data_IF_613661365806
#
_entry.id   IF_613661365806
#
_cell.length_a   1.000
_cell.length_b   1.000
_cell.length_c   1.000
_cell.angle_alpha   90.00
_cell.angle_beta   90.00
_cell.angle_gamma   90.00
#
_symmetry.space_group_name_H-M   'P 1'
#
loop_
_entity.id
_entity.type
_entity.pdbx_description
1 polymer ?
#
# COMPACT_ATOMS: atom_id res chain seq x y z
N UNK A 1 -13.42 13.63 0.89
CA UNK A 1 -13.07 12.53 0.41
C UNK A 1 -11.58 12.76 0.69
N UNK A 2 -10.88 12.08 1.62
CA UNK A 2 -9.75 12.32 2.50
C UNK A 2 -8.02 12.42 2.04
N UNK A 3 -8.09 11.61 0.56
CA UNK A 3 -6.64 11.35 0.30
C UNK A 3 -6.19 10.28 0.68
N UNK A 4 -5.11 9.65 -0.02
CA UNK A 4 -4.61 8.33 0.45
C UNK A 4 -3.43 8.47 0.81
N UNK A 5 -2.77 8.82 2.23
CA UNK A 5 -1.85 9.28 2.64
C UNK A 5 -0.53 8.36 2.54
N UNK A 6 -1.53 6.86 3.21
CA UNK A 6 -0.78 6.01 4.02
C UNK A 6 -1.50 4.94 3.51
N UNK A 7 -2.42 4.28 2.99
CA UNK A 7 -3.42 3.83 2.02
C UNK A 7 -2.55 4.15 0.54
N UNK A 8 -2.88 2.50 -0.13
CA UNK A 8 -2.90 2.31 -1.32
C UNK A 8 -3.55 2.88 -2.08
N UNK A 9 -3.12 3.73 -3.34
CA UNK A 9 -3.91 4.09 -4.29
C UNK A 9 -4.86 2.85 -5.42
N UNK A 10 -6.19 3.64 -5.54
CA UNK A 10 -6.60 2.58 -6.37
C UNK A 10 -6.07 3.70 -7.75
N UNK A 11 -5.87 2.21 -8.99
CA UNK A 11 -4.97 2.74 -10.22
C UNK A 11 -5.43 4.09 -10.96
N UNK A 12 -6.79 4.69 -10.84
CA UNK A 12 -7.47 5.54 -11.69
C UNK A 12 -6.85 6.91 -10.48
N UNK A 13 -5.94 6.56 -9.66
CA UNK A 13 -5.31 7.49 -8.91
C UNK A 13 -3.83 7.28 -9.39
N UNK A 14 -3.00 6.56 -10.22
CA UNK A 14 -1.92 6.58 -10.87
C UNK A 14 -1.72 7.43 -12.42
N UNK A 15 -0.68 8.47 -12.28
CA UNK A 15 -0.86 9.12 -13.60
C UNK A 15 0.58 8.95 -13.67
N UNK A 16 0.85 9.03 -15.41
CA UNK A 16 2.22 9.52 -15.81
C UNK A 16 2.52 10.81 -16.03
N UNK A 17 3.76 11.01 -15.11
CA UNK A 17 4.24 12.40 -15.02
C UNK A 17 5.31 12.34 -16.56
N UNK A 18 5.62 13.39 -16.86
CA UNK A 18 6.40 14.03 -18.14
C UNK A 18 7.90 14.25 -17.30
N UNK A 19 8.88 13.63 -17.61
CA UNK A 19 10.54 13.91 -16.74
C UNK A 19 10.82 14.99 -17.87
N UNK A 20 11.31 16.04 -16.96
CA UNK A 20 11.75 17.16 -17.32
C UNK A 20 13.09 17.38 -16.22
N UNK A 21 13.76 18.45 -17.09
CA UNK A 21 15.02 19.00 -15.99
C UNK A 21 14.56 20.71 -16.07
N UNK A 22 15.14 20.86 -14.85
CA UNK A 22 15.20 22.72 -14.73
C UNK A 22 16.19 23.01 -15.58
N UNK A 23 15.92 23.75 -16.84
CA UNK A 23 17.45 24.41 -17.35
C UNK A 23 17.75 26.14 -16.34
N UNK A 24 18.61 26.34 -15.69
CA UNK A 24 18.86 27.64 -15.91
C UNK A 24 18.56 28.90 -16.71
N UNK A 25 18.86 28.46 -17.78
CA UNK A 25 18.85 29.65 -18.64
C UNK A 25 17.33 29.65 -19.97
N UNK A 26 16.82 27.99 -19.99
CA UNK A 26 16.10 27.93 -21.33
C UNK A 26 14.54 27.16 -19.95
N UNK A 27 14.85 27.13 -18.77
CA UNK A 27 13.26 27.24 -18.24
C UNK A 27 13.66 24.93 -18.21
N UNK A 28 12.57 24.93 -18.39
CA UNK A 28 11.93 23.59 -17.81
C UNK A 28 12.03 22.80 -19.63
N UNK A 29 12.69 21.75 -19.26
CA UNK A 29 13.50 21.14 -20.90
C UNK A 29 13.07 19.58 -20.42
N UNK A 30 12.39 19.22 -21.55
CA UNK A 30 12.34 17.49 -21.62
C UNK A 30 14.08 16.95 -21.42
N UNK A 31 13.87 15.88 -20.07
CA UNK A 31 14.73 14.48 -19.84
C UNK A 31 13.87 13.30 -19.79
N UNK A 32 15.37 12.68 -20.98
CA UNK A 32 15.20 11.56 -21.50
C UNK A 32 15.84 10.23 -20.41
N UNK A 33 15.43 9.67 -19.92
CA UNK A 33 16.03 8.65 -19.48
C UNK A 33 15.91 7.16 -20.22
N UNK A 34 16.38 6.42 -20.02
CA UNK A 34 16.46 5.02 -20.64
C UNK A 34 14.68 4.54 -20.06
N UNK A 35 14.60 3.86 -21.42
CA UNK A 35 13.10 3.05 -20.80
C UNK A 35 12.15 2.64 -19.95
N UNK A 36 12.93 1.59 -18.93
CA UNK A 36 12.74 1.15 -17.79
C UNK A 36 13.49 1.75 -16.40
N UNK A 37 14.35 2.76 -16.69
CA UNK A 37 13.97 4.26 -15.76
C UNK A 37 13.13 5.17 -15.98
N UNK A 38 12.85 5.32 -16.94
CA UNK A 38 11.98 6.61 -17.71
C UNK A 38 10.46 5.86 -17.13
N UNK A 39 10.22 4.87 -17.24
CA UNK A 39 8.67 4.16 -16.64
C UNK A 39 8.60 4.04 -15.31
N UNK A 40 9.69 3.67 -14.43
CA UNK A 40 9.55 3.93 -12.72
C UNK A 40 9.78 5.24 -12.06
N UNK A 41 10.39 6.46 -13.21
CA UNK A 41 10.36 7.44 -12.52
C UNK A 41 9.16 8.51 -13.13
N UNK A 42 8.48 8.12 -14.23
CA UNK A 42 7.02 8.72 -14.54
C UNK A 42 6.16 8.28 -13.93
N UNK A 43 5.46 7.15 -13.40
CA UNK A 43 4.69 6.52 -12.50
C UNK A 43 4.50 7.55 -11.20
N UNK A 44 3.29 8.17 -11.02
CA UNK A 44 2.66 8.97 -9.72
C UNK A 44 1.50 8.48 -9.54
N UNK A 45 1.77 8.63 -8.09
CA UNK A 45 0.50 8.36 -7.40
C UNK A 45 0.01 9.63 -6.51
N UNK A 46 -1.77 9.73 -7.28
CA UNK A 46 -2.06 10.94 -6.64
C UNK A 46 -2.49 11.15 -5.29
N UNK A 47 -2.13 11.32 -4.33
CA UNK A 47 -2.46 10.91 -2.96
C UNK A 47 -3.01 11.93 -2.11
N UNK A 48 -3.38 13.16 -3.14
CA UNK A 48 -4.16 14.27 -2.09
C UNK A 48 -6.05 14.38 -2.13
N UNK A 49 -5.84 14.40 -0.76
CA UNK A 49 -7.94 14.53 -1.21
C UNK A 49 -8.06 15.13 -2.52
N UNK A 50 -9.43 14.77 -2.57
CA UNK A 50 -10.58 15.11 -3.92
C UNK A 50 -10.58 17.08 -3.85
N UNK A 51 -10.53 18.10 -2.60
CA UNK A 51 -10.66 19.03 -2.52
C UNK A 51 -9.70 19.88 -2.94
N UNK A 52 -8.30 18.74 -2.62
CA UNK A 52 -6.98 19.83 -2.90
C UNK A 52 -7.04 19.26 -4.43
N UNK A 53 -7.41 18.33 -5.24
CA UNK A 53 -7.18 18.11 -6.42
C UNK A 53 -8.04 19.02 -7.16
N UNK A 54 -9.55 19.29 -6.84
CA UNK A 54 -10.40 19.97 -7.49
C UNK A 54 -9.23 21.36 -7.72
N UNK A 55 -8.93 22.12 -6.75
CA UNK A 55 -8.22 23.49 -6.61
C UNK A 55 -7.04 23.30 -7.37
N UNK A 56 -5.89 22.09 -7.66
CA UNK A 56 -5.24 21.98 -8.24
C UNK A 56 -5.31 22.07 -9.57
N UNK A 57 -6.76 21.40 -10.43
CA UNK A 57 -7.09 21.30 -11.59
C UNK A 57 -7.30 22.07 -11.89
N UNK A 58 -7.67 23.57 -11.34
CA UNK A 58 -8.04 24.89 -11.95
C UNK A 58 -7.21 25.76 -11.91
N UNK A 59 -5.46 25.21 -12.07
CA UNK A 59 -4.15 25.94 -12.13
C UNK A 59 -4.47 25.92 -14.10
N UNK A 60 -4.00 27.03 -14.40
CA UNK A 60 -3.62 27.39 -15.98
C UNK A 60 -2.31 27.20 -16.57
N UNK A 61 -1.75 27.06 -15.60
CA UNK A 61 -0.21 26.99 -15.30
C UNK A 61 0.34 24.77 -15.35
N UNK A 62 1.38 24.09 -16.14
CA UNK A 62 1.91 22.72 -15.60
C UNK A 62 1.98 23.00 -14.25
N UNK A 63 1.77 21.36 -13.58
CA UNK A 63 1.74 21.23 -12.23
C UNK A 63 3.27 20.18 -11.90
N UNK A 64 3.72 20.72 -10.83
CA UNK A 64 5.48 20.30 -10.39
C UNK A 64 5.50 19.34 -9.69
N UNK A 65 5.95 18.24 -9.53
CA UNK A 65 6.14 17.68 -8.62
C UNK A 65 7.84 16.85 -8.81
N UNK A 66 8.31 17.01 -7.17
CA UNK A 66 9.69 17.14 -7.11
C UNK A 66 10.05 15.49 -6.38
N UNK A 67 11.07 14.53 -6.79
CA UNK A 67 11.44 13.77 -6.57
C UNK A 67 11.62 13.67 -5.04
N UNK A 68 11.74 12.48 -4.58
CA UNK A 68 12.57 12.00 -2.85
C UNK A 68 14.24 12.40 -2.66
N UNK A 69 14.27 13.27 -1.80
CA UNK A 69 15.88 14.04 -1.96
C UNK A 69 17.05 12.69 -2.31
N UNK A 70 17.18 11.62 -2.26
CA UNK A 70 17.80 10.69 -2.66
C UNK A 70 17.62 10.34 -4.08
N UNK A 71 16.48 10.22 -4.51
CA UNK A 71 16.31 9.82 -5.70
C UNK A 71 16.76 11.57 -7.11
N UNK A 72 16.43 12.69 -6.46
CA UNK A 72 16.99 13.53 -7.04
C UNK A 72 17.97 14.07 -6.98
N UNK A 73 19.25 13.79 -5.63
CA UNK A 73 20.98 13.74 -5.80
C UNK A 73 21.02 12.81 -6.70
N UNK A 74 20.43 11.32 -6.84
CA UNK A 74 21.24 10.77 -7.82
C UNK A 74 21.05 10.66 -9.17
N UNK A 75 19.60 11.65 -9.55
CA UNK A 75 19.72 12.28 -10.54
C UNK A 75 20.13 13.40 -11.03
N UNK A 76 20.88 13.89 -10.38
CA UNK A 76 20.96 15.51 -10.12
C UNK A 76 22.60 14.69 -10.98
N UNK A 77 23.43 14.11 -10.26
CA UNK A 77 24.94 13.58 -10.16
C UNK A 77 24.63 12.87 -12.13
N UNK A 78 23.95 12.04 -12.10
CA UNK A 78 23.87 11.48 -13.51
C UNK A 78 23.73 12.73 -14.85
N UNK A 79 22.30 13.54 -14.34
CA UNK A 79 22.75 14.55 -15.02
C UNK A 79 23.61 15.70 -15.42
N UNK A 80 24.54 15.76 -14.38
CA UNK A 80 25.95 16.29 -14.47
C UNK A 80 26.79 15.78 -15.28
N UNK A 81 26.84 14.64 -14.95
CA UNK A 81 28.23 13.60 -15.51
C UNK A 81 27.96 14.03 -16.89
N UNK A 82 26.59 13.61 -17.32
CA UNK A 82 26.52 13.63 -18.65
C UNK A 82 26.62 14.63 -19.89
N UNK A 83 26.11 16.11 -18.60
CA UNK A 83 25.47 17.13 -19.35
C UNK A 83 26.77 18.66 -19.20
N UNK A 84 27.80 18.48 -17.94
CA UNK A 84 28.46 19.30 -17.71
C UNK A 84 27.89 19.99 -16.32
N UNK A 85 26.33 20.38 -16.48
CA UNK A 85 25.46 21.18 -15.77
C UNK A 85 24.80 20.45 -15.04
N UNK A 86 25.02 21.13 -13.38
CA UNK A 86 24.12 20.46 -12.73
C UNK A 86 22.04 21.25 -13.07
N UNK A 87 21.47 20.24 -12.92
CA UNK A 87 20.17 20.69 -13.28
C UNK A 87 19.00 19.83 -12.68
N UNK A 88 17.71 20.37 -11.65
CA UNK A 88 17.57 19.78 -11.05
C UNK A 88 15.76 19.08 -11.94
N UNK A 89 16.03 17.83 -11.80
CA UNK A 89 14.53 16.58 -11.93
C UNK A 89 13.82 17.26 -11.68
N UNK A 90 12.46 16.72 -12.68
CA UNK A 90 10.96 16.90 -12.06
C UNK A 90 10.03 16.15 -13.04
N UNK A 91 8.94 15.80 -12.10
CA UNK A 91 7.99 15.52 -13.37
C UNK A 91 7.08 16.67 -13.15
N UNK A 92 6.17 17.11 -14.77
CA UNK A 92 5.69 17.50 -15.06
C UNK A 92 4.24 17.05 -15.34
N UNK A 93 3.12 17.40 -14.90
CA UNK A 93 1.98 17.22 -15.44
C UNK A 93 1.05 17.88 -15.82
N UNK A 94 -0.02 17.62 -16.60
CA UNK A 94 -0.93 18.65 -17.37
C UNK A 94 -2.39 18.83 -16.05
N UNK A 95 -2.79 20.03 -15.78
CA UNK A 95 -3.98 20.26 -15.02
C UNK A 95 -4.95 18.91 -15.43
N UNK A 96 -5.14 18.70 -16.87
CA UNK A 96 -6.42 18.18 -17.24
C UNK A 96 -5.76 16.32 -17.04
N UNK A 97 -4.42 15.92 -16.39
CA UNK A 97 -4.31 14.46 -15.80
C UNK A 97 -4.86 14.63 -14.65
N UNK A 98 -5.27 15.65 -13.85
CA UNK A 98 -5.60 15.90 -12.13
C UNK A 98 -7.36 15.75 -12.41
N UNK A 99 -8.08 16.94 -13.70
CA UNK A 99 -9.10 16.63 -13.47
C UNK A 99 -9.60 15.34 -14.39
N UNK A 100 -8.81 14.45 -14.95
CA UNK A 100 -9.91 12.90 -14.94
C UNK A 100 -9.39 12.21 -13.69
N UNK A 101 -8.85 12.11 -13.10
CA UNK A 101 -8.70 11.60 -11.94
C UNK A 101 -9.83 12.20 -11.09
N UNK A 102 -10.32 13.86 -10.92
CA UNK A 102 -11.55 13.64 -10.30
C UNK A 102 -12.71 13.14 -11.15
N UNK A 103 -12.65 13.27 -12.79
CA UNK A 103 -14.09 12.94 -12.92
C UNK A 103 -13.86 11.63 -13.26
N UNK A 104 -13.03 10.62 -12.47
CA UNK A 104 -13.34 9.50 -12.28
C UNK A 104 -14.12 9.12 -10.74
N UNK A 105 -14.09 9.54 -10.10
CA UNK A 105 -14.69 9.96 -8.94
C UNK A 105 -15.76 10.39 -8.79
N UNK A 106 -16.24 11.22 -9.89
CA UNK A 106 -17.68 11.93 -10.32
C UNK A 106 -18.39 10.84 -10.61
N UNK A 107 -17.67 10.22 -11.94
CA UNK A 107 -18.50 8.60 -12.80
C UNK A 107 -18.45 7.56 -11.29
N UNK A 108 -17.87 7.51 -10.70
CA UNK A 108 -17.88 6.21 -9.49
C UNK A 108 -19.20 6.61 -8.82
N UNK A 109 -19.44 7.97 -7.91
CA UNK A 109 -20.20 8.10 -7.15
C UNK A 109 -21.37 8.14 -8.27
N UNK A 110 -21.80 8.54 -9.22
CA UNK A 110 -23.02 9.07 -10.10
C UNK A 110 -23.34 7.54 -10.35
N UNK A 111 -22.24 6.28 -10.96
CA UNK A 111 -22.90 5.17 -11.40
C UNK A 111 -23.17 4.45 -9.84
N UNK A 112 -22.40 4.33 -8.23
CA UNK A 112 -23.01 3.84 -7.07
C UNK A 112 -24.49 4.45 -7.06
N UNK A 113 -25.01 5.87 -7.32
CA UNK A 113 -26.48 6.22 -6.82
C UNK A 113 -26.94 5.76 -8.15
N UNK A 114 -26.65 5.74 -9.24
CA UNK A 114 -27.45 4.89 -10.23
C UNK A 114 -27.88 3.62 -9.75
N UNK A 115 -27.35 2.52 -9.42
CA UNK A 115 -26.88 1.65 -8.89
C UNK A 115 -28.01 1.24 -7.53
N UNK A 116 -27.79 2.42 -6.41
CA UNK A 116 -29.19 2.14 -5.52
C UNK A 116 -30.49 2.68 -6.02
N UNK A 117 -30.51 3.72 -6.58
CA UNK A 117 -31.92 3.96 -7.39
C UNK A 117 -32.86 3.21 -8.00
N UNK A 118 -31.91 2.34 -9.20
CA UNK A 118 -32.41 1.06 -9.87
C UNK A 118 -32.63 0.39 -8.58
N UNK A 119 -32.21 -0.15 -7.65
CA UNK A 119 -32.76 -0.83 -6.45
C UNK A 119 -33.41 -0.72 -5.56
N UNK A 120 -34.48 0.54 -6.11
CA UNK A 120 -35.56 1.25 -5.68
C UNK A 120 -34.80 1.71 -4.27
N UNK A 121 -33.58 2.06 -4.13
CA UNK A 121 -33.07 2.95 -2.98
C UNK A 121 -33.16 4.70 -3.59
N UNK A 122 -34.49 5.18 -3.30
CA UNK A 122 -34.46 6.72 -3.83
C UNK A 122 -34.32 8.01 -2.56
N UNK A 123 -34.57 7.59 -1.71
CA UNK A 123 -34.49 9.19 -0.31
C UNK A 123 -35.18 10.19 -0.81
N UNK A 124 -36.91 9.52 -0.18
CA UNK A 124 -37.02 11.09 -0.25
C UNK A 124 -37.23 12.02 0.64
N UNK A 125 -36.66 13.12 0.35
CA UNK A 125 -36.23 14.35 1.34
C UNK A 125 -35.48 14.18 2.44
N UNK A 126 -34.04 14.01 1.56
CA UNK A 126 -32.86 13.94 2.47
C UNK A 126 -32.64 12.24 3.45
N UNK A 127 -34.12 11.52 3.38
CA UNK A 127 -34.11 10.52 4.01
C UNK A 127 -34.18 9.33 3.84
N UNK A 128 -33.60 8.35 4.06
CA UNK A 128 -34.42 7.28 3.95
C UNK A 128 -35.28 6.13 4.84
N UNK A 129 -35.79 5.39 4.13
CA UNK A 129 -37.26 4.46 4.57
C UNK A 129 -36.16 3.72 5.28
N UNK A 130 -36.54 2.43 6.49
CA UNK A 130 -36.44 1.47 7.03
C UNK A 130 -35.90 -0.22 5.77
N UNK A 131 -37.21 0.05 4.92
CA UNK A 131 -36.98 -0.83 3.89
C UNK A 131 -35.44 -0.52 2.75
N UNK A 132 -35.27 0.27 2.22
CA UNK A 132 -34.60 1.11 1.81
C UNK A 132 -32.85 0.66 2.43
N UNK A 133 -33.19 0.97 3.55
CA UNK A 133 -32.09 0.72 4.56
C UNK A 133 -31.68 -0.26 4.68
N UNK A 134 -32.50 -1.56 4.95
CA UNK A 134 -32.60 -2.96 4.96
C UNK A 134 -31.87 -3.39 3.47
N UNK A 135 -32.26 -2.86 2.39
CA UNK A 135 -31.88 -2.98 0.83
C UNK A 135 -30.68 -2.77 0.72
N UNK A 136 -30.08 -1.66 1.22
CA UNK A 136 -28.55 -1.53 1.03
C UNK A 136 -27.58 -2.47 2.38
N UNK A 137 -28.23 -2.51 3.33
CA UNK A 137 -27.65 -3.38 4.58
C UNK A 137 -27.28 -5.46 4.01
N UNK A 138 -27.88 -5.43 2.88
CA UNK A 138 -27.45 -7.14 2.71
C UNK A 138 -26.81 -6.99 1.31
N UNK A 139 -26.17 -5.51 1.17
CA UNK A 139 -25.16 -5.63 0.30
C UNK A 139 -23.52 -5.24 0.82
N UNK A 140 -22.84 -6.03 0.51
CA UNK A 140 -21.29 -5.74 1.06
C UNK A 140 -20.86 -5.08 -0.26
N UNK A 141 -20.63 -3.54 0.33
CA UNK A 141 -19.77 -2.56 -0.60
C UNK A 141 -18.35 -2.78 -0.43
N UNK A 142 -17.72 -3.40 -1.27
CA UNK A 142 -16.11 -3.74 -0.40
C UNK A 142 -15.19 -2.07 -1.31
N UNK A 143 -14.75 -1.51 -0.36
CA UNK A 143 -14.23 -0.10 -0.55
C UNK A 143 -12.69 -0.37 -0.12
N UNK A 144 -12.32 -1.37 -1.07
CA UNK A 144 -10.92 -1.60 -0.93
C UNK A 144 -10.22 -2.79 0.15
N UNK A 145 -9.32 -2.60 0.52
CA UNK A 145 -8.79 -3.30 1.34
C UNK A 145 -9.44 -3.73 2.98
N UNK A 146 -10.48 -4.11 3.43
CA UNK A 146 -11.30 -4.11 4.32
C UNK A 146 -10.71 -5.13 5.89
N UNK A 147 -9.54 -5.55 5.11
CA UNK A 147 -8.75 -6.46 5.94
C UNK A 147 -8.41 -5.85 8.08
N UNK A 148 -9.03 -6.17 8.51
CA UNK A 148 -9.31 -5.59 10.22
C UNK A 148 -10.35 -4.52 10.34
N UNK A 149 -11.18 -3.94 9.17
CA UNK A 149 -12.05 -2.83 9.71
C UNK A 149 -13.66 -3.59 9.92
N UNK A 150 -13.88 -2.74 10.76
CA UNK A 150 -15.25 -3.07 11.49
C UNK A 150 -16.25 -2.26 11.14
N UNK A 151 -16.85 -2.15 10.17
CA UNK A 151 -17.89 -1.27 10.17
C UNK A 151 -19.35 -1.44 10.30
N UNK A 152 -19.79 -1.17 11.18
CA UNK A 152 -21.25 -1.65 11.00
C UNK A 152 -22.25 -0.89 10.95
N UNK A 153 -22.96 -0.67 9.53
CA UNK A 153 -23.74 0.79 9.54
C UNK A 153 -25.44 -0.17 10.11
N UNK A 154 -25.72 0.65 11.48
CA UNK A 154 -26.89 0.92 11.98
C UNK A 154 -26.86 0.17 13.12
N UNK A 155 -26.08 -0.31 14.12
CA UNK A 155 -26.17 -1.08 15.38
C UNK A 155 -26.08 0.37 16.39
N UNK A 156 -27.13 0.39 16.96
CA UNK A 156 -27.30 1.32 18.05
C UNK A 156 -27.17 0.43 19.52
N UNK A 157 -25.99 0.52 20.52
CA UNK A 157 -25.59 -0.33 21.74
C UNK A 157 -25.42 -1.69 21.51
N UNK A 158 -24.32 -2.05 20.39
CA UNK A 158 -23.85 -2.79 20.24
C UNK A 158 -22.34 -3.23 21.24
N UNK A 159 -22.23 -3.96 21.94
CA UNK A 159 -20.66 -4.37 22.37
C UNK A 159 -19.94 -4.80 21.53
N UNK A 160 -18.88 -4.56 20.72
CA UNK A 160 -17.92 -5.61 19.83
C UNK A 160 -16.77 -6.28 20.98
N UNK A 161 -17.18 -7.55 20.80
CA UNK A 161 -16.56 -8.35 21.24
C UNK A 161 -15.69 -9.12 19.93
N UNK A 162 -14.48 -8.22 19.58
CA UNK A 162 -13.26 -8.88 18.18
C UNK A 162 -12.68 -10.06 19.12
N UNK A 163 -13.62 -11.14 19.01
CA UNK A 163 -12.70 -12.34 18.62
C UNK A 163 -11.87 -12.06 17.42
N UNK A 164 -10.21 -11.53 17.92
CA UNK A 164 -9.39 -11.85 16.98
C UNK A 164 -8.94 -12.97 17.04
N UNK A 165 -9.30 -13.64 15.43
CA UNK A 165 -8.74 -14.80 15.42
C UNK A 165 -7.79 -15.40 15.98
N UNK A 166 -8.02 -16.25 17.18
CA UNK A 166 -6.67 -16.64 17.49
C UNK A 166 -5.88 -17.25 16.43
N UNK A 167 -4.64 -16.55 16.36
CA UNK A 167 -3.82 -17.06 15.24
C UNK A 167 -3.64 -18.66 15.33
N UNK A 168 -3.06 -19.17 14.11
CA UNK A 168 -3.10 -20.62 13.82
C UNK A 168 -1.66 -21.03 14.67
N UNK A 169 -1.97 -21.12 16.38
CA UNK A 169 -1.02 -21.92 17.48
C UNK A 169 -0.49 -23.09 16.77
N UNK A 170 -1.28 -23.99 15.78
CA UNK A 170 -0.48 -25.00 15.09
C UNK A 170 0.46 -24.76 14.20
N UNK A 171 0.80 -23.84 13.11
CA UNK A 171 1.39 -23.17 12.49
C UNK A 171 2.14 -22.71 12.82
N UNK A 172 2.11 -21.92 13.81
CA UNK A 172 3.65 -21.18 14.53
C UNK A 172 4.21 -22.39 15.72
N UNK A 173 3.81 -23.82 15.67
CA UNK A 173 4.38 -24.62 16.67
C UNK A 173 5.23 -25.26 15.69
N UNK A 174 5.12 -25.54 14.05
CA UNK A 174 4.90 -26.05 13.25
C UNK A 174 6.45 -25.27 12.73
N UNK A 175 6.16 -23.90 12.46
CA UNK A 175 7.23 -22.47 12.35
C UNK A 175 8.96 -23.25 13.19
N UNK A 176 8.14 -23.11 14.49
CA UNK A 176 9.15 -23.15 15.21
C UNK A 176 9.92 -24.57 15.20
N UNK A 177 9.49 -25.20 15.04
CA UNK A 177 9.80 -26.61 14.39
C UNK A 177 11.05 -27.07 13.40
N UNK A 178 10.53 -25.90 12.54
CA UNK A 178 10.93 -26.12 11.44
C UNK A 178 12.55 -25.41 11.32
N UNK A 179 11.99 -23.85 12.04
CA UNK A 179 13.43 -23.17 12.26
C UNK A 179 14.41 -23.90 12.82
N UNK A 180 13.85 -24.41 14.38
CA UNK A 180 14.76 -25.27 15.27
C UNK A 180 15.74 -26.47 14.62
N UNK A 181 15.17 -27.21 14.07
CA UNK A 181 15.84 -28.45 12.94
C UNK A 181 16.85 -27.55 11.60
N UNK A 182 16.30 -26.30 11.38
CA UNK A 182 17.07 -26.26 10.44
C UNK A 182 18.64 -25.73 10.79
N UNK A 183 18.38 -24.74 12.49
CA UNK A 183 19.33 -23.96 12.89
C UNK A 183 20.33 -25.14 13.38
N UNK A 184 20.10 -26.30 14.27
CA UNK A 184 20.50 -27.61 14.27
C UNK A 184 21.38 -28.46 13.39
N UNK A 185 20.57 -28.41 11.92
CA UNK A 185 21.18 -28.96 10.94
C UNK A 185 22.77 -28.26 10.40
N UNK A 186 23.24 -27.18 10.49
CA UNK A 186 24.38 -26.41 11.02
C UNK A 186 24.08 -25.74 8.68
N UNK A 187 23.35 -26.33 8.05
CA UNK A 187 23.18 -25.92 6.90
C UNK A 187 23.18 -24.29 6.44
N UNK A 188 22.79 -23.04 7.82
CA UNK A 188 23.20 -21.56 7.76
C UNK A 188 23.87 -21.08 8.73
N UNK A 189 25.07 -20.35 8.17
CA UNK A 189 26.17 -19.90 8.42
C UNK A 189 26.20 -18.21 8.75
N UNK A 190 26.78 -17.63 9.91
CA UNK A 190 27.52 -16.32 10.08
C UNK A 190 26.17 -15.89 10.89
N UNK A 191 25.99 -14.07 10.22
CA UNK A 191 24.77 -13.53 10.65
C UNK A 191 23.71 -13.94 10.06
N UNK A 192 23.43 -14.82 9.30
CA UNK A 192 21.79 -15.06 9.28
C UNK A 192 21.56 -16.43 10.41
N UNK A 193 22.27 -16.95 10.84
CA UNK A 193 22.26 -17.79 11.89
C UNK A 193 21.49 -17.10 13.05
N UNK A 194 22.39 -16.17 13.76
CA UNK A 194 22.15 -15.19 14.69
C UNK A 194 21.17 -14.37 14.64
N UNK A 195 20.89 -13.88 13.71
CA UNK A 195 18.86 -13.22 13.09
C UNK A 195 18.07 -14.20 13.30
N UNK A 196 18.25 -15.57 12.70
CA UNK A 196 16.96 -16.12 12.64
C UNK A 196 16.98 -16.73 14.08
N UNK A 197 17.96 -16.71 14.94
CA UNK A 197 18.27 -17.41 16.15
C UNK A 197 17.18 -16.59 17.35
N UNK A 198 17.70 -14.91 16.97
CA UNK A 198 16.80 -14.14 17.65
C UNK A 198 15.76 -13.97 17.40
N UNK A 199 15.28 -14.14 16.84
CA UNK A 199 13.62 -14.65 16.15
C UNK A 199 13.14 -15.91 16.74
N UNK A 200 13.55 -16.75 16.43
CA UNK A 200 13.25 -17.84 17.17
C UNK A 200 12.70 -17.96 18.61
N UNK A 201 13.61 -17.29 19.26
CA UNK A 201 13.35 -16.96 20.70
C UNK A 201 12.51 -16.15 21.10
N UNK A 202 12.26 -15.42 20.01
CA UNK A 202 10.92 -14.55 20.31
C UNK A 202 9.70 -15.27 20.19
N UNK A 203 9.46 -15.97 18.87
CA UNK A 203 8.57 -16.83 18.81
C UNK A 203 8.27 -18.19 19.64
N UNK A 204 9.44 -18.41 20.44
CA UNK A 204 9.19 -19.52 21.70
C UNK A 204 8.73 -19.12 22.83
N UNK A 205 9.10 -17.80 22.85
CA UNK A 205 8.48 -16.94 24.30
C UNK A 205 6.96 -16.44 23.85
N UNK A 206 6.33 -16.13 22.52
CA UNK A 206 5.11 -16.15 22.27
C UNK A 206 4.23 -17.44 22.13
N UNK A 207 4.86 -18.80 22.02
CA UNK A 207 4.54 -20.01 21.73
C UNK A 207 3.57 -20.12 23.73
N UNK A 208 4.84 -19.90 24.10
CA UNK A 208 4.52 -19.85 25.62
C UNK A 208 3.92 -19.53 26.39
N UNK A 209 3.86 -18.59 26.08
CA UNK A 209 2.72 -17.45 26.61
C UNK A 209 1.45 -17.51 27.20
N UNK A 210 0.78 -17.75 28.15
CA UNK A 210 -0.33 -17.90 28.15
C UNK A 210 -1.61 -16.74 27.66
N UNK A 211 -0.91 -16.02 27.29
CA UNK A 211 -1.37 -14.45 26.14
C UNK A 211 -0.52 -14.48 25.28
N UNK A 212 -0.43 -15.13 24.29
CA UNK A 212 0.34 -14.84 23.22
C UNK A 212 0.08 -13.75 22.62
N UNK A 213 0.89 -12.45 22.28
CA UNK A 213 0.92 -11.40 21.53
C UNK A 213 0.98 -11.16 20.33
N UNK A 214 -0.16 -11.76 19.44
CA UNK A 214 -0.21 -11.64 17.70
C UNK A 214 0.21 -10.50 17.39
N UNK A 215 -0.07 -9.33 17.47
CA UNK A 215 0.96 -8.61 16.46
C UNK A 215 2.75 -8.56 16.49
N UNK A 216 2.95 -9.33 17.96
CA UNK A 216 4.39 -9.43 18.05
C UNK A 216 4.74 -10.39 16.88
N UNK A 217 3.89 -11.70 16.85
CA UNK A 217 4.20 -12.76 16.26
C UNK A 217 4.46 -12.68 14.70
N UNK A 218 3.30 -11.68 14.30
CA UNK A 218 3.27 -11.35 13.20
C UNK A 218 4.78 -10.20 12.71
N UNK A 219 4.66 -9.77 13.57
CA UNK A 219 6.08 -8.71 13.39
C UNK A 219 7.42 -9.58 12.75
N UNK A 220 7.35 -10.53 14.11
CA UNK A 220 8.65 -11.60 14.16
C UNK A 220 8.54 -12.64 12.99
N UNK A 221 7.15 -13.23 12.23
CA UNK A 221 7.35 -14.00 11.15
C UNK A 221 7.71 -13.27 10.02
N UNK A 222 7.15 -11.48 9.82
CA UNK A 222 7.59 -10.75 8.93
C UNK A 222 9.28 -10.95 8.52
N UNK A 223 10.32 -10.59 10.15
CA UNK A 223 11.26 -10.44 10.29
C UNK A 223 11.98 -11.81 9.12
N UNK A 224 11.59 -13.08 9.83
CA UNK A 224 11.69 -14.02 9.44
C UNK A 224 11.53 -14.34 7.84
N UNK A 225 10.53 -14.18 7.32
CA UNK A 225 10.41 -13.88 5.52
C UNK A 225 11.55 -13.06 4.75
N UNK A 226 12.01 -11.81 5.61
CA UNK A 226 12.94 -11.10 4.77
C UNK A 226 13.81 -11.60 4.58
N UNK A 227 14.29 -12.48 5.81
CA UNK A 227 15.36 -13.01 6.30
C UNK A 227 15.76 -14.65 5.50
N UNK A 228 14.37 -15.12 5.22
CA UNK A 228 14.18 -16.04 3.99
C UNK A 228 14.75 -16.26 2.67
N UNK A 229 13.72 -14.95 2.32
CA UNK A 229 14.06 -14.37 1.06
C UNK A 229 14.87 -13.67 0.75
N UNK A 230 16.19 -13.17 1.21
CA UNK A 230 17.38 -13.05 1.29
C UNK A 230 18.26 -14.52 0.89
N UNK A 231 17.85 -15.53 1.40
CA UNK A 231 18.40 -16.85 1.28
C UNK A 231 17.73 -17.82 -0.29
N UNK A 232 17.50 -16.89 -1.31
CA UNK A 232 17.06 -17.24 -2.55
C UNK A 232 17.75 -18.72 -3.22
N UNK A 233 16.42 -19.94 -2.91
CA UNK A 233 16.73 -20.60 -3.51
C UNK A 233 17.00 -21.94 -2.44
N UNK A 234 16.52 -21.60 -1.07
CA UNK A 234 16.80 -22.50 -0.14
C UNK A 234 15.50 -23.06 -0.10
N UNK A 235 15.60 -24.71 0.27
CA UNK A 235 14.98 -25.62 0.72
C UNK A 235 14.02 -25.44 1.97
N UNK A 236 14.79 -24.26 3.15
CA UNK A 236 13.97 -24.22 3.91
C UNK A 236 13.26 -22.94 3.85
N UNK A 237 13.48 -22.25 2.60
CA UNK A 237 12.56 -20.44 2.70
C UNK A 237 10.97 -21.18 2.17
N UNK A 238 11.29 -22.24 0.84
CA UNK A 238 10.16 -23.11 0.62
C UNK A 238 9.09 -23.98 1.39
N UNK A 239 9.78 -24.81 2.38
CA UNK A 239 9.54 -25.18 3.42
C UNK A 239 8.29 -24.50 4.36
N UNK A 240 9.22 -23.37 4.90
CA UNK A 240 8.38 -22.32 5.68
C UNK A 240 7.77 -21.79 5.24
N UNK A 241 7.54 -21.21 3.93
CA UNK A 241 6.48 -20.03 3.36
C UNK A 241 4.74 -20.61 4.03
N UNK A 242 4.74 -21.94 3.85
CA UNK A 242 2.89 -22.37 3.85
C UNK A 242 2.87 -21.80 5.65
N UNK A 243 3.62 -22.38 6.26
CA UNK A 243 3.24 -21.49 7.85
C UNK A 243 3.50 -20.21 7.68
N UNK A 244 4.31 -19.53 7.06
CA UNK A 244 4.41 -18.33 7.39
C UNK A 244 3.43 -17.04 6.82
N UNK A 245 2.73 -17.82 5.31
CA UNK A 245 1.86 -17.52 5.13
C UNK A 245 0.39 -17.53 5.98
N UNK A 246 -0.05 -18.61 6.79
CA UNK A 246 -1.19 -18.82 7.60
C UNK A 246 -0.67 -18.11 9.08
N UNK A 247 0.48 -17.18 9.05
CA UNK A 247 0.60 -16.69 10.42
C UNK A 247 0.84 -15.18 9.99
N UNK A 248 0.65 -14.52 8.93
CA UNK A 248 0.78 -13.42 8.30
C UNK A 248 -0.57 -12.96 8.12
#
# INVERSE_FOLDING_TARGET
MNGYYTAEVPDYRRVQGQLIVENPIRGPIPFFAPPGMAELLSDFEVRQSVPELIQLAQNTTDIYSHFPANIEHTLMQMIREANGVIMRPALKFSPVQVQGVIETVRSRVLEWALDLEARGVLGEGMTFTSQEKQTVQQQHYHFGDVSGSQIQIGSNGSNQTQTQAGGDMAALSALIELLCKAIQQGHIAGAIREELHAELATLQAQATSPKPKWPVIKATVGSIKAVLENMAGSVLAAQALPYITALL
#
